data_IF_922913068286
#
_entry.id   IF_922913068286
#
_cell.length_a   1.000
_cell.length_b   1.000
_cell.length_c   1.000
_cell.angle_alpha   90.00
_cell.angle_beta   90.00
_cell.angle_gamma   90.00
#
_symmetry.space_group_name_H-M   'P 1'
#
loop_
_entity.id
_entity.type
_entity.pdbx_description
1 polymer ?
#
# COMPACT_ATOMS: atom_id res chain seq x y z
N UNK A 1 -10.72 21.40 5.34
CA UNK A 1 -10.24 20.15 5.12
C UNK A 1 -11.25 20.10 4.10
N UNK A 2 -9.48 19.37 2.64
CA UNK A 2 -10.27 19.87 1.32
C UNK A 2 -11.28 18.57 0.80
N UNK A 3 -11.62 18.80 -0.65
CA UNK A 3 -12.67 17.92 -0.72
C UNK A 3 -11.27 16.31 -1.38
N UNK A 4 -12.02 15.30 -1.44
CA UNK A 4 -11.20 14.16 -1.99
C UNK A 4 -11.47 14.07 -3.68
N UNK A 5 -10.94 13.52 -4.01
CA UNK A 5 -10.70 13.44 -5.87
C UNK A 5 -11.97 12.10 -5.93
N UNK A 6 -12.54 12.13 -7.07
CA UNK A 6 -13.37 11.67 -7.54
C UNK A 6 -12.54 10.42 -7.66
N UNK A 7 -13.30 9.29 -7.65
CA UNK A 7 -12.66 7.52 -8.10
C UNK A 7 -11.88 7.63 -9.54
N UNK A 8 -10.88 7.01 -9.67
CA UNK A 8 -10.25 7.21 -10.56
C UNK A 8 -10.73 6.33 -11.93
N UNK A 9 -10.89 6.06 -13.39
CA UNK A 9 -11.62 5.05 -14.14
C UNK A 9 -11.00 4.07 -14.12
N UNK A 10 -12.08 3.19 -13.73
CA UNK A 10 -11.82 1.93 -14.03
C UNK A 10 -10.89 0.91 -15.31
N UNK A 11 -11.04 1.64 -16.08
CA UNK A 11 -10.35 1.48 -17.95
C UNK A 11 -8.98 1.71 -17.73
N UNK A 12 -8.40 3.01 -16.88
CA UNK A 12 -7.12 3.64 -16.07
C UNK A 12 -6.11 2.54 -15.82
N UNK A 13 -6.90 2.51 -14.61
CA UNK A 13 -6.60 1.09 -13.44
C UNK A 13 -6.07 -0.07 -13.85
N UNK A 14 -7.18 -0.71 -14.75
CA UNK A 14 -7.06 -2.13 -15.77
C UNK A 14 -5.24 -2.02 -16.47
N UNK A 15 -5.45 -0.61 -17.23
CA UNK A 15 -4.63 -0.75 -18.44
C UNK A 15 -2.99 -0.71 -17.36
N UNK A 16 -3.20 -0.34 -16.32
CA UNK A 16 -2.03 -0.39 -15.36
C UNK A 16 -1.64 -1.36 -14.57
N UNK A 17 -2.46 -2.68 -14.19
CA UNK A 17 -2.73 -3.95 -13.33
C UNK A 17 -2.11 -4.94 -14.86
N UNK A 18 -1.14 -4.76 -14.98
CA UNK A 18 -0.32 -5.91 -16.19
C UNK A 18 -0.33 -7.36 -15.86
N UNK A 19 0.29 -8.43 -16.20
CA UNK A 19 0.36 -9.57 -16.11
C UNK A 19 1.81 -9.84 -15.28
N UNK A 20 2.70 -9.29 -15.25
CA UNK A 20 4.02 -8.83 -14.95
C UNK A 20 3.61 -7.77 -12.98
N UNK A 21 3.07 -7.56 -13.50
CA UNK A 21 2.57 -6.64 -11.42
C UNK A 21 2.20 -7.82 -10.66
N UNK A 22 0.91 -8.53 -11.76
CA UNK A 22 0.86 -9.47 -10.90
C UNK A 22 1.50 -11.03 -9.77
N UNK A 23 1.28 -10.74 -8.91
CA UNK A 23 1.77 -11.65 -7.88
C UNK A 23 1.47 -13.03 -8.27
N UNK A 24 -0.11 -13.08 -7.59
CA UNK A 24 -0.67 -14.20 -7.65
C UNK A 24 -2.13 -13.97 -7.43
N UNK A 25 -3.29 -14.66 -7.28
CA UNK A 25 -4.54 -14.75 -7.40
C UNK A 25 -4.56 -14.98 -5.43
N UNK A 26 -5.87 -14.95 -5.01
CA UNK A 26 -5.79 -14.93 -3.63
C UNK A 26 -6.47 -16.22 -3.23
N UNK A 27 -6.08 -17.12 -2.04
CA UNK A 27 -6.11 -18.51 -1.87
C UNK A 27 -7.89 -18.71 -1.80
N UNK A 28 -8.70 -17.78 -1.03
CA UNK A 28 -9.97 -18.12 -0.83
C UNK A 28 -11.10 -17.11 -1.60
N UNK A 29 -10.38 -16.38 -2.87
CA UNK A 29 -11.45 -15.63 -3.45
C UNK A 29 -10.81 -15.50 -5.29
N UNK A 30 -11.52 -15.22 -5.94
CA UNK A 30 -11.12 -14.73 -7.35
C UNK A 30 -10.53 -13.60 -7.44
N UNK A 31 -9.62 -12.84 -6.27
CA UNK A 31 -9.05 -11.57 -5.97
C UNK A 31 -7.97 -11.92 -6.27
N UNK A 32 -7.31 -10.94 -7.26
CA UNK A 32 -6.12 -10.59 -7.64
C UNK A 32 -4.94 -9.90 -6.55
N UNK A 33 -3.58 -10.33 -6.26
CA UNK A 33 -2.68 -9.64 -5.83
C UNK A 33 -1.78 -9.05 -6.68
N UNK A 34 -1.63 -7.53 -6.92
CA UNK A 34 -0.56 -6.65 -7.37
C UNK A 34 0.53 -5.96 -6.83
N UNK A 35 1.72 -5.83 -7.03
CA UNK A 35 2.65 -5.10 -6.42
C UNK A 35 2.71 -3.97 -7.34
N UNK A 36 2.88 -2.59 -7.05
CA UNK A 36 3.04 -1.42 -7.96
C UNK A 36 3.48 -0.14 -7.81
N UNK A 37 4.06 0.54 -8.11
CA UNK A 37 4.88 2.26 -7.64
C UNK A 37 3.85 3.33 -8.34
N UNK A 38 4.09 4.11 -7.62
CA UNK A 38 3.63 5.39 -8.51
C UNK A 38 4.45 5.52 -9.52
N UNK A 39 5.57 5.19 -9.82
CA UNK A 39 6.25 5.60 -11.30
C UNK A 39 5.69 4.77 -12.07
N UNK A 40 4.91 3.61 -11.49
CA UNK A 40 4.89 2.17 -12.96
C UNK A 40 3.29 2.62 -13.38
N UNK A 41 2.53 2.92 -12.12
CA UNK A 41 1.24 2.80 -11.76
C UNK A 41 0.78 4.23 -11.34
N UNK A 42 0.85 5.13 -11.88
CA UNK A 42 0.40 6.99 -11.23
C UNK A 42 -0.81 6.39 -10.90
N UNK A 43 -2.27 6.11 -12.12
CA UNK A 43 -3.62 6.07 -11.54
C UNK A 43 -3.94 5.21 -10.92
N UNK A 44 -3.39 4.34 -10.73
CA UNK A 44 -3.12 3.25 -9.44
C UNK A 44 -3.12 3.57 -8.33
N UNK A 45 -1.77 4.85 -8.11
CA UNK A 45 -1.23 5.13 -6.75
C UNK A 45 -2.54 6.19 -6.27
N UNK A 46 -3.07 7.21 -7.41
CA UNK A 46 -3.85 7.83 -7.12
C UNK A 46 -5.22 7.54 -6.38
N UNK A 47 -5.53 6.33 -6.87
CA UNK A 47 -6.62 5.83 -6.47
C UNK A 47 -6.22 4.91 -4.88
N UNK A 48 -5.48 4.11 -4.97
CA UNK A 48 -4.70 4.69 -3.38
C UNK A 48 -4.97 5.11 -2.39
N UNK A 49 -4.09 6.41 -2.87
CA UNK A 49 -4.07 7.65 -2.06
C UNK A 49 -5.90 8.11 -1.94
N UNK A 50 -6.71 8.06 -2.69
CA UNK A 50 -7.93 8.43 -2.62
C UNK A 50 -8.99 7.42 -1.57
N UNK A 51 -8.61 5.85 -1.73
CA UNK A 51 -9.35 5.11 -1.07
C UNK A 51 -8.44 4.89 0.38
N UNK A 52 -7.48 5.19 0.58
CA UNK A 52 -6.19 5.72 1.76
C UNK A 52 -7.11 6.73 2.59
N UNK A 53 -7.27 8.11 2.09
CA UNK A 53 -8.18 9.46 2.37
C UNK A 53 -9.67 9.05 2.86
N UNK A 54 -10.42 8.11 1.89
CA UNK A 54 -11.62 7.92 2.16
C UNK A 54 -11.39 7.26 3.79
N UNK A 55 -10.61 6.34 3.72
CA UNK A 55 -10.81 5.14 4.82
C UNK A 55 -10.54 5.71 5.97
N UNK A 56 -9.23 6.48 5.83
CA UNK A 56 -8.47 6.86 7.64
C UNK A 56 -9.39 8.19 7.87
N UNK A 57 -10.42 9.14 7.21
CA UNK A 57 -10.25 10.04 7.17
C UNK A 57 -12.03 9.70 8.16
N UNK A 58 -12.77 8.61 7.59
CA UNK A 58 -13.53 7.94 8.10
C UNK A 58 -13.33 7.66 9.86
N UNK A 59 -12.56 7.65 9.97
CA UNK A 59 -11.95 7.00 11.72
C UNK A 59 -11.40 8.37 12.06
N UNK A 60 -11.07 9.39 11.33
CA UNK A 60 -10.50 10.55 11.96
C UNK A 60 -9.11 10.66 11.88
N UNK A 61 -8.70 9.78 11.33
CA UNK A 61 -6.99 9.26 10.77
C UNK A 61 -6.52 10.30 9.81
N UNK A 62 -7.39 11.08 8.66
CA UNK A 62 -7.02 11.25 7.70
C UNK A 62 -6.55 11.81 7.22
N UNK A 63 -5.76 12.80 6.19
CA UNK A 63 -4.67 13.98 6.35
C UNK A 63 -5.37 15.34 5.81
N UNK A 64 -6.93 15.06 5.48
CA UNK A 64 -6.89 16.45 5.00
C UNK A 64 -7.08 16.96 3.57
N UNK A 65 -6.12 16.13 3.26
CA UNK A 65 -5.71 16.13 1.46
C UNK A 65 -6.50 15.82 0.91
N UNK A 66 -6.87 15.69 -0.72
CA UNK A 66 -7.47 15.23 -1.34
C UNK A 66 -7.19 13.57 -2.02
N UNK A 67 -6.08 13.30 -1.48
CA UNK A 67 -5.43 11.86 -1.01
C UNK A 67 -4.75 11.71 -0.54
N UNK A 68 -4.24 10.47 0.26
CA UNK A 68 -3.22 10.61 1.00
C UNK A 68 -2.11 9.83 0.24
N UNK A 69 -1.27 11.15 0.24
CA UNK A 69 0.20 10.41 -0.76
C UNK A 69 1.18 11.09 -0.12
N UNK A 70 2.24 10.43 0.37
CA UNK A 70 3.37 11.19 0.61
C UNK A 70 4.20 11.16 -0.01
N UNK A 71 5.71 11.46 0.34
CA UNK A 71 6.96 11.61 -0.59
C UNK A 71 7.62 10.33 -0.60
N UNK A 72 7.13 9.06 0.44
CA UNK A 72 8.09 7.61 0.59
C UNK A 72 7.00 7.00 -0.46
N UNK A 73 6.26 7.63 -1.23
CA UNK A 73 5.34 7.17 -2.19
C UNK A 73 5.61 7.49 -3.60
N UNK A 74 6.22 8.71 -3.61
CA UNK A 74 6.73 9.38 -5.44
C UNK A 74 8.12 9.57 -5.09
N UNK A 75 9.24 9.25 -4.16
CA UNK A 75 10.21 9.59 -4.16
C UNK A 75 11.30 8.61 -5.22
N UNK A 76 12.20 9.03 -5.88
CA UNK A 76 13.42 8.39 -6.44
C UNK A 76 13.20 6.54 -6.38
N UNK A 77 13.19 5.90 -4.65
CA UNK A 77 13.33 4.58 -4.37
C UNK A 77 12.07 4.16 -3.40
N UNK A 78 10.81 4.55 -4.71
CA UNK A 78 9.42 4.64 -3.84
C UNK A 78 9.04 3.47 -3.16
N UNK A 79 8.27 3.63 -1.49
CA UNK A 79 8.01 2.74 -1.59
C UNK A 79 6.81 1.43 -2.34
N UNK A 80 7.09 0.18 -2.53
CA UNK A 80 5.84 -0.27 -3.50
C UNK A 80 4.38 -0.63 -2.34
N UNK A 81 3.62 -0.72 -3.75
CA UNK A 81 2.61 -0.71 -3.02
C UNK A 81 2.07 -1.94 -3.48
N UNK A 82 1.18 -2.94 -2.43
CA UNK A 82 0.69 -4.29 -2.25
C UNK A 82 -0.69 -3.71 -2.22
N UNK A 83 -1.30 -4.33 -3.67
CA UNK A 83 -2.79 -4.09 -3.56
C UNK A 83 -3.46 -5.20 -3.48
N UNK A 84 -4.97 -5.67 -3.47
CA UNK A 84 -5.69 -6.73 -3.15
C UNK A 84 -6.69 -5.53 -4.63
N UNK A 85 -6.82 -6.64 -5.79
CA UNK A 85 -7.56 -6.17 -6.49
C UNK A 85 -8.92 -7.26 -7.06
N UNK A 86 -10.29 -7.19 -7.00
CA UNK A 86 -10.99 -7.44 -7.49
C UNK A 86 -11.75 -8.01 -8.72
N UNK A 87 -11.16 -8.37 -9.67
CA UNK A 87 -11.80 -8.57 -11.41
C UNK A 87 -13.43 -8.52 -11.35
N UNK A 88 -14.22 -8.86 -10.59
CA UNK A 88 -15.40 -9.13 -10.67
C UNK A 88 -16.36 -7.61 -10.38
N UNK A 89 -15.47 -6.40 -9.37
CA UNK A 89 -15.99 -5.58 -9.00
C UNK A 89 -15.23 -4.41 -9.52
N UNK A 90 -14.19 -5.09 -10.39
CA UNK A 90 -13.00 -4.09 -11.17
C UNK A 90 -12.84 -2.65 -9.81
N UNK A 91 -12.04 -3.48 -8.80
CA UNK A 91 -12.03 -2.04 -7.84
C UNK A 91 -11.09 -2.80 -7.02
N UNK A 92 -10.19 -1.75 -6.04
CA UNK A 92 -9.08 -1.93 -5.32
C UNK A 92 -9.78 -2.37 -3.69
N UNK A 93 -9.85 -3.39 -3.35
CA UNK A 93 -10.20 -4.03 -1.80
C UNK A 93 -9.77 -3.21 -0.55
N UNK A 94 -8.19 -3.46 -0.77
CA UNK A 94 -7.31 -2.96 0.25
C UNK A 94 -5.83 -3.16 0.01
N UNK A 95 -5.14 -2.71 0.73
CA UNK A 95 -4.03 -2.98 0.45
C UNK A 95 -2.90 -2.24 1.66
N UNK A 96 -1.38 -1.91 1.41
CA UNK A 96 -0.52 -1.44 2.13
C UNK A 96 0.98 -1.03 1.60
N UNK A 97 1.24 -0.38 2.04
CA UNK A 97 3.10 0.16 1.53
C UNK A 97 3.90 -0.95 1.76
N UNK A 98 5.23 -0.93 1.13
CA UNK A 98 6.29 -1.90 2.28
C UNK A 98 7.47 -1.49 1.17
N UNK A 99 8.62 -1.95 2.48
CA UNK A 99 9.57 -1.64 1.63
C UNK A 99 10.83 -2.25 2.27
N UNK A 100 11.21 -3.14 1.50
CA UNK A 100 12.36 -4.47 2.40
C UNK A 100 13.64 -3.33 2.92
N UNK A 101 14.10 -4.46 3.62
CA UNK A 101 15.09 -3.05 4.72
C UNK A 101 16.05 -3.19 3.89
N UNK A 102 16.58 -4.45 2.78
CA UNK A 102 18.24 -4.82 2.08
C UNK A 102 18.07 -3.16 0.84
N UNK A 103 17.05 -2.67 0.74
CA UNK A 103 16.49 -1.81 -0.19
C UNK A 103 16.03 -0.45 0.15
N UNK A 104 16.90 -0.12 1.46
CA UNK A 104 16.76 1.28 2.80
C UNK A 104 17.94 1.39 1.89
N UNK A 105 17.64 3.15 1.63
CA UNK A 105 18.77 4.00 1.66
C UNK A 105 19.09 4.80 2.62
N UNK A 106 20.04 5.64 2.14
CA UNK A 106 20.25 6.41 4.01
C UNK A 106 20.74 8.14 3.22
N UNK A 107 20.32 8.84 4.26
CA UNK A 107 20.85 10.03 4.06
C UNK A 107 22.12 10.33 4.19
N UNK A 108 22.73 12.00 4.00
CA UNK A 108 23.84 12.41 4.41
C UNK A 108 24.66 12.54 5.70
N UNK A 109 23.47 12.07 6.60
CA UNK A 109 23.68 11.67 7.41
C UNK A 109 24.03 10.02 8.83
N UNK A 110 23.81 9.18 7.47
CA UNK A 110 23.16 7.94 8.16
C UNK A 110 22.17 7.28 8.49
N UNK A 111 21.27 8.04 8.76
CA UNK A 111 20.08 7.66 8.77
C UNK A 111 18.92 7.16 7.95
N UNK A 112 18.66 5.88 8.62
CA UNK A 112 17.81 5.39 7.29
C UNK A 112 16.55 6.06 6.59
N UNK A 113 16.58 6.29 5.31
CA UNK A 113 15.11 6.85 4.62
C UNK A 113 14.25 6.07 4.76
N UNK A 114 13.03 5.86 5.86
CA UNK A 114 11.99 5.13 6.54
C UNK A 114 11.26 6.01 7.20
N UNK A 115 9.49 5.41 6.25
CA UNK A 115 8.55 6.75 7.13
C UNK A 115 8.80 6.50 9.02
N UNK A 116 9.12 5.52 8.98
CA UNK A 116 9.49 5.26 10.87
C UNK A 116 10.58 6.11 11.68
N UNK A 117 11.30 6.28 10.46
CA UNK A 117 12.34 7.52 10.79
C UNK A 117 12.31 8.47 11.55
N UNK A 118 10.88 9.03 11.14
CA UNK A 118 10.53 10.10 11.42
C UNK A 118 9.80 9.99 13.05
N UNK A 119 9.53 8.68 13.88
CA UNK A 119 9.41 8.68 15.22
C UNK A 119 10.16 8.04 15.73
N UNK A 120 11.46 6.95 15.20
CA UNK A 120 12.19 6.47 15.75
C UNK A 120 13.95 6.90 15.31
N UNK A 121 14.68 7.27 16.51
CA UNK A 121 16.15 6.80 15.62
C UNK A 121 16.49 5.46 16.38
N UNK A 122 17.26 4.65 15.17
CA UNK A 122 17.12 3.47 15.08
C UNK A 122 18.96 3.50 15.83
N UNK A 123 19.06 1.98 16.24
CA UNK A 123 20.81 1.92 17.12
C UNK A 123 21.48 1.56 15.95
N UNK A 124 23.08 1.97 15.99
CA UNK A 124 23.50 1.24 14.63
C UNK A 124 23.45 -0.70 14.86
N UNK A 125 23.52 -0.85 15.74
CA UNK A 125 22.76 -2.77 16.10
C UNK A 125 22.31 -2.95 15.26
N UNK A 126 20.97 -2.30 15.13
CA UNK A 126 19.43 -2.63 14.13
C UNK A 126 19.82 -2.28 13.04
N UNK A 127 20.43 -1.08 12.91
CA UNK A 127 20.66 -0.74 11.44
C UNK A 127 21.74 -1.54 10.75
N UNK A 128 22.91 -2.60 10.94
CA UNK A 128 23.51 -3.03 10.62
C UNK A 128 23.17 -4.70 10.25
N UNK A 129 22.46 -5.09 12.06
CA UNK A 129 21.84 -6.38 11.98
C UNK A 129 21.06 -7.20 11.75
N UNK A 130 20.13 -5.86 11.75
CA UNK A 130 18.83 -6.48 11.75
C UNK A 130 17.72 -5.33 10.21
N UNK A 131 18.02 -4.29 10.22
CA UNK A 131 17.14 -4.15 9.05
C UNK A 131 17.43 -4.58 8.27
N UNK A 132 18.30 -5.04 7.61
CA UNK A 132 18.69 -5.85 6.27
C UNK A 132 17.65 -7.13 5.70
N UNK A 133 17.32 -7.88 7.24
CA UNK A 133 16.44 -8.78 6.77
C UNK A 133 14.60 -8.56 7.53
N UNK A 134 14.80 -7.27 7.74
CA UNK A 134 13.18 -6.79 7.78
C UNK A 134 12.48 -6.15 6.35
N UNK A 135 10.95 -6.09 6.73
CA UNK A 135 10.42 -5.48 6.23
C UNK A 135 9.40 -4.20 6.28
N UNK A 136 9.89 -2.82 6.02
CA UNK A 136 8.79 -1.73 6.91
C UNK A 136 7.70 -1.99 5.65
N UNK A 137 6.87 -2.13 7.06
CA UNK A 137 4.64 -1.93 6.13
C UNK A 137 4.45 -0.47 6.85
N UNK A 138 3.39 -0.06 5.99
CA UNK A 138 2.44 1.39 6.52
C UNK A 138 1.49 1.02 5.67
N UNK A 139 0.84 2.52 5.89
CA UNK A 139 -0.59 2.98 5.50
C UNK A 139 -1.86 1.94 4.85
N UNK A 140 -1.64 0.65 5.74
CA UNK A 140 -2.59 -0.44 5.66
C UNK A 140 -4.07 -0.05 5.13
N UNK A 141 -4.35 -0.50 4.59
CA UNK A 141 -6.22 0.10 4.12
C UNK A 141 -7.28 -1.08 3.88
N UNK A 142 -8.48 -1.07 4.20
CA UNK A 142 -9.65 -1.60 3.65
C UNK A 142 -10.62 -0.45 2.97
N UNK A 143 -10.70 -0.62 1.51
CA UNK A 143 -12.09 0.46 1.11
C UNK A 143 -13.28 0.29 2.15
N UNK A 144 -13.56 1.23 2.45
CA UNK A 144 -14.42 1.39 3.52
C UNK A 144 -16.00 0.48 2.87
N UNK A 145 -16.35 -0.15 1.48
CA UNK A 145 -17.36 -0.52 1.16
C UNK A 145 -17.22 -2.44 1.58
N UNK A 146 -15.70 -2.33 2.07
CA UNK A 146 -15.25 -4.04 2.04
C UNK A 146 -15.02 -4.29 3.38
N UNK A 147 -15.52 -2.79 4.47
CA UNK A 147 -15.22 -2.86 6.27
C UNK A 147 -16.37 -3.34 6.73
N UNK A 148 -17.26 -3.36 6.27
CA UNK A 148 -18.65 -4.03 7.00
C UNK A 148 -18.77 -5.60 6.91
N UNK A 149 -19.24 -6.19 7.86
CA UNK A 149 -20.12 -7.63 7.70
C UNK A 149 -20.75 -7.60 7.06
N UNK A 150 -21.55 -6.71 6.13
CA UNK A 150 -22.48 -6.63 5.02
C UNK A 150 -22.04 -7.07 3.33
N UNK A 151 -20.64 -7.10 3.22
CA UNK A 151 -19.39 -7.35 2.35
C UNK A 151 -19.01 -8.66 2.18
N UNK A 152 -19.63 -9.85 3.43
CA UNK A 152 -19.00 -11.02 3.44
C UNK A 152 -17.78 -11.60 3.52
N UNK A 153 -17.77 -12.58 3.01
CA UNK A 153 -16.26 -13.13 3.16
C UNK A 153 -15.42 -12.18 2.44
N UNK A 154 -15.66 -11.56 1.92
CA UNK A 154 -14.93 -10.52 0.49
C UNK A 154 -13.91 -9.88 1.64
N UNK A 155 -14.33 -8.73 2.44
CA UNK A 155 -13.75 -8.23 3.54
C UNK A 155 -13.09 -8.55 4.01
N UNK A 156 -13.25 -9.56 4.84
CA UNK A 156 -12.60 -10.53 5.97
C UNK A 156 -11.15 -10.76 5.78
N UNK A 157 -10.34 -11.45 4.14
CA UNK A 157 -9.37 -11.76 3.60
C UNK A 157 -8.86 -11.17 2.81
N UNK A 158 -9.13 -9.38 3.06
CA UNK A 158 -8.49 -8.55 2.11
C UNK A 158 -6.94 -8.44 2.85
N UNK A 159 -6.73 -7.97 3.93
CA UNK A 159 -5.68 -7.88 4.53
C UNK A 159 -4.62 -9.51 4.91
N UNK A 160 -5.27 -10.49 5.38
CA UNK A 160 -4.60 -11.78 5.55
C UNK A 160 -4.18 -12.91 4.52
N UNK A 161 -4.49 -12.06 3.54
CA UNK A 161 -3.61 -12.74 1.88
C UNK A 161 -2.21 -12.30 1.68
N UNK A 162 -2.39 -10.43 1.75
CA UNK A 162 -0.94 -9.72 1.34
C UNK A 162 -0.16 -10.04 2.63
N UNK A 163 -0.57 -10.47 4.04
CA UNK A 163 0.27 -10.54 5.34
C UNK A 163 1.23 -11.76 5.09
N UNK A 164 0.37 -12.90 4.37
CA UNK A 164 1.32 -14.35 4.02
C UNK A 164 1.95 -14.04 3.33
N UNK A 165 2.04 -12.52 2.28
CA UNK A 165 3.55 -12.98 1.55
C UNK A 165 4.80 -12.40 2.33
N UNK A 166 4.58 -11.48 2.93
CA UNK A 166 5.81 -11.36 4.43
C UNK A 166 6.45 -12.17 5.11
N UNK A 167 5.71 -13.24 5.01
CA UNK A 167 6.28 -13.92 5.65
C UNK A 167 7.47 -15.47 4.76
N UNK A 168 7.20 -15.37 3.57
CA UNK A 168 7.75 -16.00 2.54
C UNK A 168 9.14 -15.80 2.11
N UNK A 169 9.65 -14.59 2.18
CA UNK A 169 10.87 -13.89 1.90
C UNK A 169 11.58 -13.62 2.94
#
# INVERSE_FOLDING_TARGET
>A
MQDIINPIDRALLKAELTKEKRLRSTNKSKNEIYIVTAHDSPNVMQEIGRLREVAFRYYGGGTGFPVDIDEYDTMEDAYRQLIVWSPEDEQILGGYRFLCGSDVKFDENGKPILATSHLFNFSEKFIKEILPYTVELGRSFVALEYQSTRSGAKGLFVLDNPVSYTHLT
#
